data_IF_815929272476
#
_entry.id   IF_815929272476
#
_cell.length_a   1.000
_cell.length_b   1.000
_cell.length_c   1.000
_cell.angle_alpha   90.00
_cell.angle_beta   90.00
_cell.angle_gamma   90.00
#
_symmetry.space_group_name_H-M   'P 1'
#
loop_
_entity.id
_entity.type
_entity.pdbx_description
1 polymer ?
#
# COMPACT_ATOMS: atom_id res chain seq x y z
N UNK A 1 -18.13 21.61 -8.72
CA UNK A 1 -16.75 21.41 -9.65
C UNK A 1 -16.46 19.75 -9.87
N UNK A 2 -16.55 19.25 -10.96
CA UNK A 2 -15.77 17.95 -11.37
C UNK A 2 -14.49 18.05 -10.77
N UNK A 3 -13.93 17.39 -10.14
CA UNK A 3 -12.21 17.25 -10.21
C UNK A 3 -11.48 16.90 -11.36
N UNK A 4 -10.82 17.43 -11.74
CA UNK A 4 -10.08 17.34 -12.94
C UNK A 4 -9.36 15.76 -13.05
N UNK A 5 -9.53 15.08 -14.16
CA UNK A 5 -8.52 13.76 -14.02
C UNK A 5 -7.35 13.69 -12.99
N UNK A 6 -6.62 14.57 -12.97
CA UNK A 6 -5.49 14.25 -11.94
C UNK A 6 -5.68 14.47 -10.57
N UNK A 7 -6.51 15.24 -10.28
CA UNK A 7 -6.85 15.56 -8.89
C UNK A 7 -7.51 13.96 -8.06
N UNK A 8 -7.84 13.20 -9.23
CA UNK A 8 -8.51 12.01 -9.26
C UNK A 8 -7.64 10.32 -8.57
N UNK A 9 -6.73 10.90 -9.74
CA UNK A 9 -5.38 9.52 -9.43
C UNK A 9 -4.42 10.17 -8.10
N UNK A 10 -3.98 11.89 -7.99
CA UNK A 10 -3.70 11.92 -6.79
C UNK A 10 -4.65 11.04 -5.71
N UNK A 11 -5.67 11.33 -5.27
CA UNK A 11 -6.15 10.62 -4.18
C UNK A 11 -6.43 9.38 -4.24
N UNK A 12 -6.35 8.72 -5.07
CA UNK A 12 -6.00 7.41 -5.03
C UNK A 12 -4.59 6.76 -4.76
N UNK A 13 -3.84 7.31 -5.34
CA UNK A 13 -1.88 7.32 -5.19
C UNK A 13 -2.23 7.58 -3.22
N UNK A 14 -2.74 8.67 -3.02
CA UNK A 14 -2.45 9.07 -1.57
C UNK A 14 -3.05 8.49 -0.52
N UNK A 15 -4.04 7.71 -0.87
CA UNK A 15 -4.95 6.21 0.02
C UNK A 15 -4.29 5.17 -0.18
N UNK A 16 -3.46 4.52 -1.41
CA UNK A 16 -2.61 3.65 -1.45
C UNK A 16 -1.08 3.49 -0.34
N UNK A 17 -0.84 5.17 -0.81
CA UNK A 17 0.56 5.17 0.26
C UNK A 17 -0.20 5.52 1.89
N UNK A 18 -1.10 6.05 2.22
CA UNK A 18 -1.57 5.69 3.69
C UNK A 18 -1.82 4.29 4.26
N UNK A 19 -2.38 3.04 3.34
CA UNK A 19 -2.67 2.29 3.33
C UNK A 19 -1.05 1.41 3.59
N UNK A 20 -0.09 1.14 2.96
CA UNK A 20 0.88 0.83 2.82
C UNK A 20 1.98 1.52 4.29
N UNK A 21 1.85 2.79 4.73
CA UNK A 21 2.36 3.05 5.85
C UNK A 21 1.67 2.52 6.97
N UNK A 22 0.68 2.37 6.92
CA UNK A 22 -0.56 2.00 7.85
C UNK A 22 0.03 0.22 8.32
N UNK A 23 0.33 -0.21 7.15
CA UNK A 23 0.70 -2.13 7.13
C UNK A 23 2.24 -1.58 7.82
N UNK A 24 3.01 -0.96 7.39
CA UNK A 24 4.04 -0.96 8.08
C UNK A 24 4.32 -0.55 9.93
N UNK A 25 3.25 0.53 10.30
CA UNK A 25 3.32 0.94 11.42
C UNK A 25 2.73 0.05 12.53
N UNK A 26 1.60 -1.17 11.61
CA UNK A 26 1.21 -2.43 12.64
C UNK A 26 2.24 -3.10 12.32
N UNK A 27 2.98 -3.52 11.80
CA UNK A 27 3.66 -4.38 11.79
C UNK A 27 5.20 -4.06 12.82
N UNK A 28 5.97 -2.70 12.49
CA UNK A 28 6.64 -2.46 13.90
C UNK A 28 5.76 -2.43 14.97
N UNK A 29 4.48 -2.23 15.25
CA UNK A 29 3.60 -2.44 16.67
C UNK A 29 3.57 -3.75 17.19
N UNK A 30 3.53 -4.64 15.68
CA UNK A 30 3.18 -6.25 16.45
C UNK A 30 4.46 -6.70 16.90
N UNK A 31 5.89 -6.26 16.20
CA UNK A 31 6.98 -6.84 16.19
C UNK A 31 7.36 -6.63 17.54
N UNK A 32 7.96 -5.37 17.67
CA UNK A 32 7.95 -4.18 19.16
C UNK A 32 7.32 -4.88 20.63
N UNK A 33 5.81 -5.03 19.92
CA UNK A 33 5.08 -5.56 21.27
C UNK A 33 5.15 -7.32 21.84
N UNK A 34 5.45 -7.86 20.93
CA UNK A 34 5.75 -9.58 20.71
C UNK A 34 7.07 -9.26 21.80
N UNK A 35 8.63 -8.91 21.04
CA UNK A 35 9.97 -8.50 21.72
C UNK A 35 9.58 -8.49 23.27
N UNK A 36 8.44 -7.18 23.59
CA UNK A 36 8.59 -6.78 25.32
C UNK A 36 7.82 -8.35 25.79
N UNK A 37 6.87 -8.57 25.27
CA UNK A 37 5.88 -9.66 25.65
C UNK A 37 6.87 -10.76 25.66
N UNK A 38 7.82 -11.23 25.29
CA UNK A 38 8.44 -12.55 25.48
C UNK A 38 9.92 -12.14 26.01
N UNK A 39 10.32 -11.07 26.04
CA UNK A 39 11.57 -10.83 27.03
C UNK A 39 11.81 -11.36 28.62
N UNK A 40 10.74 -10.96 29.13
CA UNK A 40 10.52 -11.64 30.74
C UNK A 40 11.10 -12.83 30.46
N UNK A 41 10.16 -13.68 29.70
CA UNK A 41 10.56 -15.58 29.93
C UNK A 41 12.22 -15.69 29.01
N UNK A 42 12.75 -14.82 28.62
CA UNK A 42 14.28 -15.00 28.31
C UNK A 42 15.10 -14.94 29.39
N UNK A 43 15.98 -15.59 30.11
CA UNK A 43 17.02 -14.83 30.85
C UNK A 43 18.60 -14.35 30.03
N UNK A 44 18.59 -15.38 29.16
CA UNK A 44 19.83 -15.11 28.29
C UNK A 44 19.54 -13.95 27.53
N UNK A 45 20.75 -12.93 28.11
CA UNK A 45 21.08 -11.39 27.40
C UNK A 45 21.29 -11.80 25.36
N UNK A 46 22.09 -12.66 25.55
CA UNK A 46 22.57 -12.84 24.31
C UNK A 46 21.36 -13.40 23.10
N UNK A 47 20.74 -14.59 23.58
CA UNK A 47 19.41 -14.79 22.83
C UNK A 47 18.43 -13.31 22.86
N UNK A 48 18.31 -12.54 23.67
CA UNK A 48 18.19 -11.41 24.17
C UNK A 48 18.33 -10.41 22.13
N UNK A 49 19.57 -10.25 22.50
CA UNK A 49 20.04 -9.80 21.39
C UNK A 49 20.07 -10.36 19.87
N UNK A 50 20.32 -11.75 20.01
CA UNK A 50 19.81 -12.11 18.76
C UNK A 50 18.53 -12.14 17.74
N UNK A 51 17.39 -11.94 19.12
CA UNK A 51 15.97 -11.85 18.50
C UNK A 51 15.71 -10.42 18.49
N UNK A 52 16.11 -9.55 19.18
CA UNK A 52 16.49 -7.99 18.70
C UNK A 52 16.70 -7.74 17.70
N UNK A 53 18.26 -8.01 16.89
CA UNK A 53 19.14 -7.73 16.38
C UNK A 53 17.89 -8.67 14.80
N UNK A 54 17.96 -9.56 14.79
CA UNK A 54 16.79 -9.83 13.52
C UNK A 54 15.84 -9.55 13.47
N UNK A 55 14.85 -8.96 14.75
CA UNK A 55 13.83 -8.43 14.63
C UNK A 55 13.37 -6.81 14.14
N UNK A 56 14.52 -6.14 14.39
CA UNK A 56 15.08 -5.13 13.97
C UNK A 56 15.46 -5.52 12.71
N UNK A 57 16.17 -6.13 11.69
CA UNK A 57 16.43 -6.34 10.16
C UNK A 57 15.68 -6.48 9.79
N UNK A 58 14.19 -7.12 10.04
CA UNK A 58 12.64 -7.51 9.43
C UNK A 58 12.34 -6.15 9.45
N UNK A 59 12.36 -5.58 10.71
CA UNK A 59 11.40 -4.24 10.15
C UNK A 59 12.28 -3.02 9.28
N UNK A 60 13.54 -2.80 9.62
CA UNK A 60 14.08 -1.95 8.93
C UNK A 60 14.12 -2.25 7.28
N UNK A 61 14.05 -4.15 6.78
CA UNK A 61 14.32 -4.44 5.66
C UNK A 61 12.74 -3.90 5.01
N UNK A 62 11.78 -4.67 5.64
CA UNK A 62 10.44 -4.25 5.37
C UNK A 62 10.07 -3.18 4.83
N UNK A 63 10.65 -1.70 5.78
CA UNK A 63 10.20 -0.52 5.95
C UNK A 63 11.24 -0.22 4.56
N UNK A 64 12.34 -0.40 4.39
CA UNK A 64 13.06 0.01 3.32
C UNK A 64 12.38 -0.50 2.17
N UNK A 65 11.82 -1.80 1.74
CA UNK A 65 11.19 -2.08 0.77
C UNK A 65 9.91 -1.72 0.06
N UNK A 66 9.27 -0.79 1.12
CA UNK A 66 7.30 -0.33 1.19
C UNK A 66 8.61 1.27 0.59
N UNK A 67 9.22 1.51 1.27
CA UNK A 67 9.31 3.06 0.66
C UNK A 67 10.42 3.12 -0.32
N UNK A 68 11.16 1.69 -1.00
CA UNK A 68 11.84 1.63 -2.38
C UNK A 68 10.31 1.89 -3.03
N UNK A 69 8.88 0.59 -3.33
CA UNK A 69 7.79 1.01 -4.29
C UNK A 69 7.33 1.73 -4.43
N UNK A 70 7.37 2.79 -2.76
CA UNK A 70 6.25 3.68 -2.78
C UNK A 70 7.32 5.13 -3.66
N UNK A 71 8.47 5.18 -3.69
CA UNK A 71 9.30 5.86 -4.48
C UNK A 71 9.29 5.66 -5.82
N UNK A 72 9.53 4.24 -6.36
CA UNK A 72 9.35 4.12 -7.78
C UNK A 72 7.62 4.20 -8.41
N UNK A 73 6.72 4.05 -7.47
CA UNK A 73 5.39 4.26 -7.93
C UNK A 73 5.14 5.35 -7.85
N UNK A 74 5.88 6.42 -7.49
CA UNK A 74 5.71 8.13 -7.52
C UNK A 74 5.97 8.54 -8.98
N UNK A 75 7.37 7.62 -9.76
CA UNK A 75 7.49 7.95 -10.60
C UNK A 75 7.00 7.89 -11.91
N UNK A 76 6.34 6.47 -11.44
CA UNK A 76 5.23 5.83 -13.07
C UNK A 76 3.36 5.63 -12.45
N UNK A 77 3.23 6.91 -11.81
CA UNK A 77 1.79 7.20 -11.33
C UNK A 77 1.31 7.71 -12.63
N UNK A 78 1.77 8.46 -13.49
CA UNK A 78 0.80 8.73 -14.39
C UNK A 78 0.68 7.67 -15.86
N UNK A 79 1.26 6.73 -15.91
CA UNK A 79 0.84 5.75 -16.87
C UNK A 79 0.14 4.80 -15.95
N UNK A 80 0.29 4.34 -15.00
CA UNK A 80 -0.42 3.20 -14.58
C UNK A 80 -1.90 3.73 -14.28
N UNK A 81 -2.29 5.29 -13.72
CA UNK A 81 -3.34 5.53 -13.26
C UNK A 81 -4.29 5.89 -14.00
N UNK A 82 -3.40 6.91 -15.19
CA UNK A 82 -4.27 7.38 -16.55
C UNK A 82 -4.78 6.04 -17.51
N UNK A 83 -4.34 5.34 -17.62
CA UNK A 83 -5.25 4.05 -18.35
C UNK A 83 -6.34 3.66 -17.38
N UNK A 84 -6.06 3.85 -16.05
CA UNK A 84 -7.60 2.96 -15.65
C UNK A 84 -8.74 4.05 -15.04
N UNK A 85 -8.57 5.37 -15.03
CA UNK A 85 -9.52 6.82 -15.20
C UNK A 85 -10.21 6.28 -16.62
N UNK A 86 -9.47 6.15 -17.46
CA UNK A 86 -9.89 6.40 -19.08
C UNK A 86 -10.85 4.90 -19.18
N UNK A 87 -10.37 3.89 -18.78
CA UNK A 87 -11.44 2.54 -18.76
C UNK A 87 -12.20 2.95 -17.89
N UNK A 88 -12.54 3.14 -16.65
CA UNK A 88 -13.63 3.77 -16.19
C UNK A 88 -14.40 4.67 -16.46
N UNK A 89 -14.26 5.45 -17.34
CA UNK A 89 -14.92 6.64 -17.75
C UNK A 89 -15.36 6.25 -18.78
N UNK A 90 -15.27 5.32 -19.63
CA UNK A 90 -15.42 4.85 -21.04
C UNK A 90 -16.88 3.56 -20.18
N UNK A 91 -16.37 3.23 -19.60
CA UNK A 91 -17.27 2.10 -18.90
C UNK A 91 -18.87 2.93 -18.09
N UNK A 92 -18.44 3.98 -17.52
CA UNK A 92 -19.68 5.35 -17.40
C UNK A 92 -20.43 5.32 -18.38
N UNK A 93 -19.71 6.35 -19.67
CA UNK A 93 -20.50 6.38 -20.51
C UNK A 93 -21.10 5.40 -21.55
N UNK A 94 -20.19 3.96 -21.21
CA UNK A 94 -21.08 2.99 -22.04
C UNK A 94 -22.78 2.70 -21.20
N UNK A 95 -22.37 2.60 -20.04
CA UNK A 95 -23.49 2.32 -19.02
C UNK A 95 -24.69 3.26 -19.53
N UNK A 96 -24.29 4.65 -19.33
CA UNK A 96 -25.05 6.08 -19.43
C UNK A 96 -26.07 5.62 -20.97
N UNK A 97 -24.99 5.39 -21.79
CA UNK A 97 -25.06 5.47 -23.18
C UNK A 97 -26.57 3.70 -23.70
N UNK A 98 -26.54 3.25 -22.52
CA UNK A 98 -27.38 1.81 -22.37
C UNK A 98 -27.00 0.86 -23.98
N UNK A 99 -25.45 1.10 -23.85
CA UNK A 99 -24.83 0.09 -25.11
C UNK A 99 -24.02 -1.08 -24.48
N UNK A 100 -23.72 -0.84 -22.61
CA UNK A 100 -23.05 -1.90 -22.01
C UNK A 100 -24.41 -3.30 -21.81
N UNK A 101 -25.64 -3.03 -22.00
CA UNK A 101 -26.42 -4.20 -21.60
C UNK A 101 -26.60 -4.91 -23.14
N UNK A 102 -26.48 -4.00 -24.12
CA UNK A 102 -26.35 -4.46 -25.88
C UNK A 102 -25.22 -5.47 -25.53
N UNK A 103 -24.00 -5.00 -25.26
CA UNK A 103 -22.14 -5.81 -25.43
C UNK A 103 -22.14 -6.43 -24.40
N UNK A 104 -22.79 -6.95 -23.61
CA UNK A 104 -22.93 -7.91 -22.83
C UNK A 104 -23.92 -8.87 -22.99
N UNK A 105 -24.90 -8.80 -24.20
CA UNK A 105 -26.34 -9.86 -23.98
C UNK A 105 -25.71 -10.52 -25.83
N UNK A 106 -24.68 -9.91 -26.40
CA UNK A 106 -24.10 -10.66 -27.73
C UNK A 106 -23.12 -11.57 -26.88
#
# INVERSE_FOLDING_TARGET
>A
MSRTTSERIDTLFRIDKICAIGFVVVLWASVIYVFVSVSPFVDDMNVKIAIGAAGAAVLIFNTASIFAMLRHYADDKEDIYGIDIRHKDALVALKKSGRLDRQLAE
#
